data_IF_320120135137
#
_entry.id   IF_320120135137
#
_cell.length_a   1.000
_cell.length_b   1.000
_cell.length_c   1.000
_cell.angle_alpha   90.00
_cell.angle_beta   90.00
_cell.angle_gamma   90.00
#
_symmetry.space_group_name_H-M   'P 1'
#
loop_
_entity.id
_entity.type
_entity.pdbx_description
1 polymer ?
#
# COMPACT_ATOMS: atom_id res chain seq x y z
N UNK A 1 4.64 12.42 1.51
CA UNK A 1 3.88 11.44 1.71
C UNK A 1 3.49 9.96 0.66
N UNK A 2 4.38 8.79 1.62
CA UNK A 2 4.10 7.51 1.02
C UNK A 2 3.44 7.12 0.45
N UNK A 3 2.34 7.15 0.97
CA UNK A 3 1.33 6.49 0.32
C UNK A 3 0.85 7.38 -1.15
N UNK A 4 0.95 8.91 -1.21
CA UNK A 4 0.52 9.28 -2.68
C UNK A 4 1.56 8.72 -3.79
N UNK A 5 2.98 8.37 -3.70
CA UNK A 5 4.15 7.51 -4.12
C UNK A 5 3.70 6.30 -4.54
N UNK A 6 3.40 5.54 -3.56
CA UNK A 6 2.92 4.21 -3.45
C UNK A 6 1.98 4.14 -4.56
N UNK A 7 0.56 4.91 -4.41
CA UNK A 7 -0.21 4.89 -5.53
C UNK A 7 -0.14 5.01 -6.84
N UNK A 8 0.96 5.57 -7.23
CA UNK A 8 1.95 6.12 -8.48
C UNK A 8 2.33 5.13 -8.97
N UNK A 9 3.28 4.99 -8.51
CA UNK A 9 4.54 3.99 -9.25
C UNK A 9 4.39 2.26 -8.34
N UNK A 10 3.59 1.86 -7.78
CA UNK A 10 3.21 0.48 -7.10
C UNK A 10 1.91 0.36 -7.62
N UNK A 11 2.07 -0.81 -8.92
CA UNK A 11 1.14 -1.34 -9.71
C UNK A 11 -0.26 -2.02 -8.68
N UNK A 12 0.50 -2.76 -7.60
CA UNK A 12 -0.47 -3.21 -6.82
C UNK A 12 -0.98 -2.66 -5.89
N UNK A 13 -0.27 -1.65 -5.18
CA UNK A 13 -0.71 -0.63 -4.17
C UNK A 13 -2.01 0.34 -4.74
N UNK A 14 -1.37 0.44 -6.52
CA UNK A 14 -2.30 1.19 -7.17
C UNK A 14 -3.87 0.30 -7.58
N UNK A 15 -3.71 -0.56 -7.43
CA UNK A 15 -4.80 -1.58 -7.96
C UNK A 15 -6.21 -1.03 -6.68
N UNK A 16 -5.26 -1.65 -5.54
CA UNK A 16 -6.19 -1.22 -3.92
C UNK A 16 -6.63 0.13 -3.78
N UNK A 17 -5.90 0.88 -4.34
CA UNK A 17 -6.75 2.22 -4.48
C UNK A 17 -7.58 2.87 -5.12
N UNK A 18 -7.95 1.88 -6.18
CA UNK A 18 -8.86 1.69 -7.52
C UNK A 18 -9.93 1.06 -6.89
N UNK A 19 -9.61 0.05 -6.56
CA UNK A 19 -10.83 -0.43 -5.87
C UNK A 19 -11.41 -0.31 -5.18
N UNK A 20 -10.82 0.89 -3.53
CA UNK A 20 -11.51 1.20 -2.62
C UNK A 20 -12.07 2.64 -3.59
N UNK A 21 -11.56 3.16 -4.60
CA UNK A 21 -12.81 4.28 -5.28
C UNK A 21 -13.33 3.97 -5.84
N UNK A 22 -13.53 2.56 -6.41
CA UNK A 22 -14.60 2.26 -7.23
C UNK A 22 -15.85 1.55 -6.34
N UNK A 23 -15.61 1.08 -4.90
CA UNK A 23 -15.95 1.08 -3.98
C UNK A 23 -17.15 1.98 -3.23
N UNK A 24 -16.92 2.97 -4.06
CA UNK A 24 -17.29 4.61 -3.70
C UNK A 24 -16.59 5.20 -2.50
N UNK A 25 -15.52 4.64 -1.86
CA UNK A 25 -15.04 5.17 -0.80
C UNK A 25 -14.44 6.75 -0.96
N UNK A 26 -14.49 7.41 -0.30
CA UNK A 26 -14.16 9.18 -0.07
C UNK A 26 -12.05 8.47 -0.40
N UNK A 27 -11.36 9.52 -1.48
CA UNK A 27 -10.11 9.19 -1.72
C UNK A 27 -9.00 9.45 -0.71
N UNK A 28 -9.59 10.05 0.39
CA UNK A 28 -8.45 10.08 1.91
C UNK A 28 -8.71 8.84 2.19
N UNK A 29 -9.98 8.51 2.45
CA UNK A 29 -10.37 6.95 3.26
C UNK A 29 -9.16 5.67 2.61
N UNK A 30 -9.53 6.10 1.20
CA UNK A 30 -8.41 4.86 0.13
C UNK A 30 -7.01 5.34 0.71
N UNK A 31 -6.62 6.24 0.37
CA UNK A 31 -5.24 7.09 1.06
C UNK A 31 -4.93 6.18 2.21
N UNK A 32 -5.41 6.41 3.67
CA UNK A 32 -5.60 5.77 4.94
C UNK A 32 -5.23 4.15 4.79
N UNK A 33 -5.79 3.61 3.82
CA UNK A 33 -6.09 1.92 4.13
C UNK A 33 -4.29 1.98 2.75
N UNK A 34 -3.90 2.25 2.45
CA UNK A 34 -2.77 2.27 1.93
C UNK A 34 -1.56 2.77 2.86
N UNK A 35 -1.70 3.53 3.66
CA UNK A 35 -1.00 3.51 4.78
C UNK A 35 -0.82 3.00 5.76
N UNK A 36 -1.84 1.83 6.28
CA UNK A 36 -1.69 1.00 7.06
C UNK A 36 -1.03 -0.08 6.44
N UNK A 37 -1.50 -0.45 4.87
CA UNK A 37 -0.72 -1.63 4.27
C UNK A 37 0.36 -1.31 4.61
N UNK A 38 1.53 0.01 4.11
CA UNK A 38 2.73 0.27 4.19
C UNK A 38 2.84 0.21 5.93
N UNK A 39 2.96 0.18 6.52
CA UNK A 39 3.00 -0.02 8.24
C UNK A 39 2.42 -1.43 8.42
N UNK A 40 1.79 -1.93 8.14
CA UNK A 40 1.82 -3.60 8.29
C UNK A 40 3.10 -4.31 7.43
N UNK A 41 3.04 -3.77 6.49
CA UNK A 41 4.21 -4.21 5.62
C UNK A 41 5.75 -4.02 6.50
N UNK A 42 6.11 -2.99 6.87
CA UNK A 42 7.29 -2.35 7.60
C UNK A 42 7.32 -3.22 8.86
N UNK A 43 6.39 -3.47 9.76
CA UNK A 43 6.10 -4.17 10.51
C UNK A 43 6.36 -5.68 10.75
N UNK A 44 6.20 -6.61 9.99
CA UNK A 44 6.30 -7.91 9.68
C UNK A 44 7.52 -7.81 9.36
N UNK A 45 8.59 -7.23 8.22
CA UNK A 45 9.66 -6.80 7.92
C UNK A 45 10.55 -6.70 9.13
N UNK A 46 10.72 -6.05 9.47
CA UNK A 46 10.73 -5.79 11.70
C UNK A 46 10.72 -6.55 11.96
N UNK A 47 9.82 -7.29 12.33
CA UNK A 47 9.67 -8.72 12.97
C UNK A 47 10.14 -9.75 12.75
N UNK A 48 10.64 -10.06 11.47
CA UNK A 48 10.70 -11.18 10.85
C UNK A 48 12.31 -10.80 10.46
N UNK A 49 12.98 -9.65 11.06
CA UNK A 49 14.12 -9.42 10.80
C UNK A 49 14.58 -9.42 9.19
N UNK A 50 14.33 -9.15 8.23
CA UNK A 50 14.62 -9.46 7.26
C UNK A 50 14.03 -8.18 6.56
N UNK A 51 14.50 -7.88 5.22
CA UNK A 51 14.68 -6.94 4.03
C UNK A 51 13.42 -7.01 2.50
N UNK A 52 13.01 -6.23 2.43
CA UNK A 52 11.87 -6.19 1.62
C UNK A 52 12.22 -7.00 0.26
N UNK A 53 12.03 -7.61 -0.18
CA UNK A 53 12.00 -8.33 -1.29
C UNK A 53 11.13 -8.22 -2.55
N UNK A 54 11.11 -7.93 -3.67
CA UNK A 54 10.12 -7.79 -4.79
C UNK A 54 9.28 -9.21 -5.16
N UNK A 55 8.37 -9.29 -5.25
CA UNK A 55 7.50 -10.44 -5.68
C UNK A 55 8.42 -10.90 -6.87
N UNK A 56 8.84 -11.80 -6.98
CA UNK A 56 9.04 -12.20 -8.47
C UNK A 56 7.77 -12.76 -9.52
N UNK A 57 7.97 -12.45 -10.30
CA UNK A 57 6.92 -12.64 -11.75
C UNK A 57 6.51 -13.77 -12.07
#
# INVERSE_FOLDING_TARGET
MPALVACRFNPDLKANYDRLKAAGKPPKVAITAIMRKLIVLANALLKNNRKWTPKPA
#
